data_IF_559643479597
#
_entry.id   IF_559643479597
#
_cell.length_a   1.000
_cell.length_b   1.000
_cell.length_c   1.000
_cell.angle_alpha   90.00
_cell.angle_beta   90.00
_cell.angle_gamma   90.00
#
_symmetry.space_group_name_H-M   'P 1'
#
loop_
_entity.id
_entity.type
_entity.pdbx_description
1 polymer ?
#
# COMPACT_ATOMS: atom_id res chain seq x y z
N UNK A 1 -14.37 -2.14 -18.33
CA UNK A 1 -14.50 -1.82 -17.32
C UNK A 1 -13.84 -0.89 -16.98
N UNK A 2 -14.02 -0.05 -16.11
CA UNK A 2 -13.50 0.97 -15.10
C UNK A 2 -12.87 0.61 -13.85
N UNK A 3 -11.78 1.38 -13.41
CA UNK A 3 -11.48 0.78 -12.25
C UNK A 3 -12.54 1.61 -10.90
N UNK A 4 -13.26 2.28 -11.40
CA UNK A 4 -14.66 3.17 -10.21
C UNK A 4 -15.20 1.90 -9.48
N UNK A 5 -15.58 0.73 -10.71
CA UNK A 5 -16.38 -0.29 -9.32
C UNK A 5 -15.52 -1.12 -8.61
N UNK A 6 -13.96 -0.84 -8.92
CA UNK A 6 -13.45 -1.34 -7.26
C UNK A 6 -13.64 -0.92 -6.39
N UNK A 7 -13.99 0.96 -6.54
CA UNK A 7 -13.93 1.48 -5.55
C UNK A 7 -15.01 1.27 -4.21
N UNK A 8 -16.12 0.44 -4.79
CA UNK A 8 -16.92 -0.47 -3.82
C UNK A 8 -16.64 -1.27 -2.61
N UNK A 9 -15.36 -1.67 -3.21
CA UNK A 9 -14.85 -3.32 -2.85
C UNK A 9 -13.89 -2.62 -1.46
N UNK A 10 -12.94 -1.78 -2.30
CA UNK A 10 -11.90 -1.14 -1.16
C UNK A 10 -11.91 -1.10 0.46
N UNK A 11 -12.98 -0.78 0.80
CA UNK A 11 -13.69 -0.58 2.37
C UNK A 11 -13.15 -2.06 2.73
N UNK A 12 -13.87 -2.75 2.49
CA UNK A 12 -13.92 -4.13 3.01
C UNK A 12 -12.46 -4.84 3.07
N UNK A 13 -11.93 -4.57 1.26
CA UNK A 13 -10.16 -4.99 1.58
C UNK A 13 -9.26 -4.31 2.65
N UNK A 14 -9.38 -3.04 2.75
CA UNK A 14 -8.87 -2.65 3.80
C UNK A 14 -9.23 -3.19 4.95
N UNK A 15 -10.28 -3.56 5.50
CA UNK A 15 -10.94 -4.14 6.71
C UNK A 15 -10.45 -5.25 7.19
N UNK A 16 -9.70 -6.51 5.83
CA UNK A 16 -9.37 -7.53 6.05
C UNK A 16 -7.90 -7.66 6.00
N UNK A 17 -7.10 -6.90 5.52
CA UNK A 17 -5.90 -6.39 5.03
C UNK A 17 -5.40 -6.01 6.85
N UNK A 18 -6.37 -4.82 7.78
CA UNK A 18 -6.11 -4.51 8.55
C UNK A 18 -6.02 -5.50 9.68
N UNK A 19 -7.39 -6.44 9.39
CA UNK A 19 -7.52 -8.09 10.31
C UNK A 19 -6.24 -8.85 10.21
N UNK A 20 -5.55 -8.91 8.83
CA UNK A 20 -4.51 -9.94 8.74
C UNK A 20 -2.98 -9.32 9.46
N UNK A 21 -3.04 -7.85 9.22
CA UNK A 21 -1.85 -7.08 9.64
C UNK A 21 -1.36 -7.03 11.01
N UNK A 22 -2.76 -7.64 11.95
CA UNK A 22 -3.44 -7.32 13.37
C UNK A 22 -2.42 -8.47 13.53
N UNK A 23 -3.50 -9.61 12.75
CA UNK A 23 -2.74 -10.77 13.21
C UNK A 23 -1.37 -11.86 12.77
N UNK A 24 -1.11 -11.17 11.88
CA UNK A 24 0.83 -11.32 12.06
C UNK A 24 1.28 -10.34 12.85
N UNK A 25 1.35 -9.33 13.10
CA UNK A 25 1.94 -8.44 14.25
C UNK A 25 1.81 -8.85 16.05
N UNK A 26 0.73 -9.81 15.88
CA UNK A 26 0.29 -10.06 16.89
C UNK A 26 -0.36 -11.88 17.13
N UNK A 27 0.51 -12.31 16.82
CA UNK A 27 -0.12 -13.85 16.99
C UNK A 27 -0.39 -14.51 18.39
N UNK A 28 -1.27 -14.94 18.61
CA UNK A 28 -1.55 -15.61 19.81
C UNK A 28 -0.71 -17.04 20.76
N UNK A 29 -0.30 -16.55 21.81
CA UNK A 29 1.02 -18.00 21.84
C UNK A 29 1.65 -17.76 21.42
N UNK A 30 2.44 -16.53 20.67
CA UNK A 30 3.71 -16.59 20.17
C UNK A 30 4.98 -16.15 21.00
N UNK A 31 6.28 -16.95 20.49
CA UNK A 31 7.46 -16.17 21.11
C UNK A 31 7.26 -14.67 21.36
N UNK A 32 8.16 -14.16 22.16
CA UNK A 32 8.90 -12.78 21.94
C UNK A 32 9.67 -12.15 20.11
N UNK A 33 10.35 -13.42 20.21
CA UNK A 33 11.28 -13.10 19.04
C UNK A 33 10.13 -13.28 17.48
N UNK A 34 8.92 -14.42 17.79
CA UNK A 34 8.20 -14.26 16.35
C UNK A 34 7.27 -12.98 16.64
N UNK A 35 7.12 -12.46 17.89
CA UNK A 35 6.17 -11.10 18.03
C UNK A 35 7.00 -9.83 17.32
N UNK A 36 8.06 -9.87 17.96
CA UNK A 36 8.99 -8.66 17.18
C UNK A 36 9.30 -8.92 15.28
N UNK A 37 9.59 -10.50 14.86
CA UNK A 37 9.49 -10.21 13.42
C UNK A 37 8.20 -10.09 12.78
N UNK A 38 6.79 -10.12 13.45
CA UNK A 38 5.79 -10.07 12.54
C UNK A 38 5.72 -8.71 12.78
N UNK A 39 5.46 -7.68 13.84
CA UNK A 39 5.34 -6.24 14.26
C UNK A 39 6.79 -5.58 12.70
N UNK A 40 7.72 -6.16 12.62
CA UNK A 40 8.94 -5.58 11.91
C UNK A 40 8.26 -5.45 10.27
N UNK A 41 7.82 -6.76 10.16
CA UNK A 41 7.29 -6.93 8.87
C UNK A 41 5.98 -5.44 8.45
N UNK A 42 5.11 -5.43 9.37
CA UNK A 42 3.75 -4.57 9.33
C UNK A 42 4.10 -3.21 9.73
N UNK A 43 5.43 -3.07 9.87
CA UNK A 43 6.35 -1.41 9.71
C UNK A 43 7.18 -1.60 8.32
N UNK A 44 7.64 -2.50 7.93
CA UNK A 44 8.06 -2.22 6.34
C UNK A 44 7.08 -1.96 5.18
N UNK A 45 5.99 -2.71 6.05
CA UNK A 45 5.03 -2.50 4.80
C UNK A 45 4.15 -1.45 4.93
N UNK A 46 3.82 -0.59 6.11
CA UNK A 46 3.52 0.73 5.80
C UNK A 46 4.51 1.84 5.51
N UNK A 47 5.94 1.41 5.85
CA UNK A 47 6.96 2.51 5.58
C UNK A 47 6.99 2.60 3.69
N UNK A 48 6.88 1.16 2.89
CA UNK A 48 6.84 0.97 2.21
C UNK A 48 5.40 1.66 1.10
N UNK A 49 4.41 1.56 1.79
CA UNK A 49 2.96 1.64 1.88
C UNK A 49 3.32 3.55 1.92
N UNK A 50 3.90 4.29 2.71
CA UNK A 50 3.66 5.08 2.79
C UNK A 50 4.75 6.33 1.36
N UNK A 51 6.23 5.27 1.16
CA UNK A 51 7.12 5.93 -0.20
C UNK A 51 6.22 5.69 -1.11
N UNK A 52 5.66 4.78 -1.55
CA UNK A 52 4.91 4.71 -2.83
C UNK A 52 3.70 6.34 -3.13
N UNK A 53 2.72 6.38 -1.96
CA UNK A 53 1.85 7.42 -1.58
C UNK A 53 2.09 8.12 -1.69
N UNK A 54 3.73 8.65 -1.21
CA UNK A 54 4.31 10.00 -1.45
C UNK A 54 5.08 10.53 -2.96
N UNK A 55 5.83 9.23 -3.36
CA UNK A 55 6.09 9.42 -4.98
C UNK A 55 4.49 9.16 -6.08
N UNK A 56 3.61 8.73 -5.49
CA UNK A 56 2.37 9.00 -6.52
C UNK A 56 1.56 10.11 -6.15
N UNK A 57 2.15 10.96 -5.04
CA UNK A 57 1.62 12.67 -4.53
C UNK A 57 1.03 13.38 -5.88
N UNK A 58 1.83 14.11 -6.48
CA UNK A 58 1.99 14.96 -7.08
C UNK A 58 0.74 14.74 -8.22
N UNK A 59 0.87 13.30 -9.08
CA UNK A 59 0.03 12.56 -9.61
C UNK A 59 -1.78 13.03 -9.55
N UNK A 60 -1.73 12.04 -8.29
CA UNK A 60 -3.02 12.33 -7.52
C UNK A 60 -3.56 13.27 -7.12
N UNK A 61 -3.00 13.73 -6.86
CA UNK A 61 -2.95 15.85 -6.67
C UNK A 61 -3.38 16.61 -7.87
N UNK A 62 -3.41 16.13 -8.65
CA UNK A 62 -3.19 16.74 -10.50
C UNK A 62 -2.36 18.55 -10.31
N UNK A 63 -1.23 18.03 -9.72
CA UNK A 63 0.26 18.47 -9.44
C UNK A 63 1.13 18.81 -10.74
N UNK A 64 1.29 20.09 -11.44
CA UNK A 64 2.04 19.93 -12.44
C UNK A 64 3.19 19.36 -12.40
N UNK A 65 3.70 18.66 -13.50
CA UNK A 65 5.37 18.11 -13.13
C UNK A 65 5.45 17.72 -14.86
N UNK A 66 7.03 17.49 -15.10
CA UNK A 66 7.38 17.22 -16.05
C UNK A 66 6.84 16.09 -16.60
N UNK A 67 7.07 16.05 -18.04
CA UNK A 67 6.65 14.58 -18.61
C UNK A 67 7.64 13.37 -18.64
N UNK A 68 8.70 13.54 -17.97
CA UNK A 68 9.66 12.64 -17.51
C UNK A 68 9.33 11.95 -16.40
N UNK A 69 9.11 13.00 -15.34
CA UNK A 69 8.58 12.38 -14.32
C UNK A 69 7.06 12.26 -14.31
N UNK A 70 6.56 12.09 -15.24
CA UNK A 70 5.05 11.37 -15.31
C UNK A 70 5.54 9.98 -15.98
N UNK A 71 6.39 9.77 -16.52
CA UNK A 71 6.36 9.03 -17.50
C UNK A 71 7.55 7.95 -16.61
N UNK A 72 8.06 8.10 -15.54
CA UNK A 72 8.36 7.24 -14.52
C UNK A 72 7.63 6.84 -13.67
N UNK A 73 6.59 7.07 -13.59
CA UNK A 73 5.17 6.77 -12.70
C UNK A 73 4.56 5.56 -13.55
N UNK A 74 4.82 5.49 -14.59
CA UNK A 74 4.23 4.15 -15.15
C UNK A 74 4.27 3.09 -15.16
N UNK A 75 4.51 2.00 -14.50
CA UNK A 75 5.25 0.72 -13.85
C UNK A 75 4.07 -0.20 -15.06
N UNK A 76 3.48 -0.26 -15.79
CA UNK A 76 2.45 -1.04 -16.48
C UNK A 76 2.33 -0.22 -17.88
N UNK A 77 2.90 -1.13 -19.10
CA UNK A 77 3.03 -0.48 -20.56
C UNK A 77 1.35 -0.21 -20.74
N UNK A 78 0.23 -0.63 -20.08
CA UNK A 78 -1.11 -0.27 -20.25
C UNK A 78 -1.75 0.96 -19.59
N UNK A 79 -0.54 1.72 -18.75
CA UNK A 79 -1.30 2.85 -17.75
C UNK A 79 -1.06 4.43 -19.14
N UNK A 80 -0.47 4.39 -19.90
CA UNK A 80 -0.46 4.95 -21.11
C UNK A 80 -1.72 4.90 -21.58
#
# INVERSE_FOLDING_TARGET
>A
MFQFYTAVMLPFLLLALGIALRDLAHPAGASPERRVTGQRVVAVFFIVALVLSAFWYPILTATSVPYDFWRLHNWSPTWI
#
